data_IF_235433644931
#
_entry.id   IF_235433644931
#
_cell.length_a   1.000
_cell.length_b   1.000
_cell.length_c   1.000
_cell.angle_alpha   90.00
_cell.angle_beta   90.00
_cell.angle_gamma   90.00
#
_symmetry.space_group_name_H-M   'P 1'
#
loop_
_entity.id
_entity.type
_entity.pdbx_description
1 polymer ?
#
# COMPACT_ATOMS: atom_id res chain seq x y z
N UNK A 1 -0.42 11.38 1.26
CA UNK A 1 -0.50 9.92 1.30
C UNK A 1 0.81 9.29 1.39
N UNK A 2 1.53 9.40 -0.04
CA UNK A 2 3.01 8.74 -0.29
C UNK A 2 4.12 9.81 1.11
N UNK A 3 3.88 10.52 1.51
CA UNK A 3 4.42 11.05 2.50
C UNK A 3 4.37 10.42 4.09
N UNK A 4 2.80 10.38 4.33
CA UNK A 4 2.74 9.36 5.84
C UNK A 4 3.21 8.53 5.64
N UNK A 5 3.14 7.39 4.24
CA UNK A 5 3.83 5.88 3.97
C UNK A 5 5.50 5.83 3.76
N UNK A 6 5.96 6.90 3.83
CA UNK A 6 7.55 6.87 3.83
C UNK A 6 7.76 7.61 5.46
N UNK A 7 7.26 8.06 6.24
CA UNK A 7 7.21 8.63 7.24
C UNK A 7 7.13 7.52 8.52
N UNK A 8 6.22 6.80 7.95
CA UNK A 8 5.85 5.07 8.85
C UNK A 8 6.83 3.94 8.51
N UNK A 9 7.69 4.36 7.63
CA UNK A 9 8.87 3.63 6.80
C UNK A 9 8.45 2.02 5.87
N UNK A 10 7.16 2.37 4.97
CA UNK A 10 7.00 1.82 4.17
C UNK A 10 7.50 2.07 2.34
N UNK A 11 8.24 1.29 1.89
CA UNK A 11 8.69 1.32 0.63
C UNK A 11 7.92 1.41 -0.36
N UNK A 12 7.61 2.63 -1.21
CA UNK A 12 6.80 2.34 -2.41
C UNK A 12 7.23 1.57 -3.69
N UNK A 13 6.39 0.51 -3.93
CA UNK A 13 6.73 -0.15 -5.13
C UNK A 13 6.15 0.35 -6.33
N UNK A 14 5.06 1.20 -6.32
CA UNK A 14 4.27 1.48 -7.15
C UNK A 14 3.27 2.45 -7.01
N UNK A 15 2.96 3.67 -7.89
CA UNK A 15 2.39 4.68 -7.33
C UNK A 15 1.60 4.87 -9.01
N UNK A 16 0.17 4.82 -8.63
CA UNK A 16 -0.62 5.14 -9.43
C UNK A 16 -2.05 6.61 -9.24
N UNK A 17 -1.59 7.84 -9.68
CA UNK A 17 -2.06 8.86 -9.32
C UNK A 17 -3.37 9.04 -10.49
N UNK A 18 -3.52 8.52 -10.92
CA UNK A 18 -4.98 8.52 -11.42
C UNK A 18 -6.19 7.55 -11.08
N UNK A 19 -5.28 6.68 -10.35
CA UNK A 19 -6.44 5.46 -9.88
C UNK A 19 -6.33 5.80 -8.11
N UNK A 20 -5.19 6.53 -7.90
CA UNK A 20 -5.23 6.66 -6.24
C UNK A 20 -4.87 5.71 -5.63
N UNK A 21 -3.90 4.54 -6.14
CA UNK A 21 -3.44 3.67 -6.00
C UNK A 21 -1.60 3.57 -5.80
N UNK A 22 -1.28 2.81 -4.42
CA UNK A 22 0.00 2.72 -4.05
C UNK A 22 0.27 1.33 -3.87
N UNK A 23 1.45 0.58 -4.10
CA UNK A 23 1.28 -0.98 -3.63
C UNK A 23 2.78 -0.35 -2.61
N UNK A 24 2.81 -0.63 -1.56
CA UNK A 24 4.11 -0.69 -0.55
C UNK A 24 4.61 -1.99 -0.41
N UNK A 25 5.74 -2.28 0.43
CA UNK A 25 6.23 -3.15 0.86
C UNK A 25 6.57 -2.39 2.33
N UNK A 26 6.74 -3.71 3.64
CA UNK A 26 7.36 -3.33 5.02
C UNK A 26 7.55 -4.67 5.24
N UNK A 27 9.11 -5.42 4.70
CA UNK A 27 9.29 -6.58 5.38
C UNK A 27 9.42 -6.87 7.08
N UNK A 28 9.60 -5.96 7.74
CA UNK A 28 9.70 -6.20 8.83
C UNK A 28 8.67 -6.65 9.66
N UNK A 29 8.02 -5.99 9.18
CA UNK A 29 6.00 -6.45 9.20
C UNK A 29 5.72 -7.57 8.85
N UNK A 30 6.32 -8.19 7.83
CA UNK A 30 5.62 -9.25 6.83
C UNK A 30 4.92 -8.96 5.87
N UNK A 31 5.11 -7.20 5.94
CA UNK A 31 3.48 -7.13 4.66
C UNK A 31 4.73 -7.06 3.28
N UNK A 32 4.07 -7.69 2.31
CA UNK A 32 4.09 -7.19 1.03
C UNK A 32 3.74 -7.33 -0.23
N UNK A 33 3.58 -6.80 -1.02
CA UNK A 33 3.05 -6.03 -1.88
C UNK A 33 1.66 -5.70 -1.72
N UNK A 34 1.86 -4.65 -0.37
CA UNK A 34 0.00 -4.00 0.22
C UNK A 34 -0.47 -3.18 -1.01
N UNK A 35 -1.47 -3.30 -1.09
CA UNK A 35 -2.22 -2.25 -2.25
C UNK A 35 -2.82 -1.54 -1.37
N UNK A 36 -2.59 -0.17 -2.13
CA UNK A 36 -3.82 0.88 -0.33
C UNK A 36 -4.60 1.51 -1.96
N UNK A 37 -5.44 1.62 -1.81
CA UNK A 37 -6.63 2.73 -3.06
C UNK A 37 -6.82 3.58 -2.14
N UNK A 38 -6.94 4.62 -2.41
CA UNK A 38 -7.79 5.96 -1.54
C UNK A 38 -8.95 6.50 -2.45
N UNK A 39 -9.93 6.10 -2.11
CA UNK A 39 -10.97 6.85 -2.62
C UNK A 39 -11.87 7.67 -1.18
N UNK A 40 -12.81 8.72 -1.61
CA UNK A 40 -13.32 9.73 -0.78
C UNK A 40 -14.27 9.04 -0.75
N UNK A 41 -15.08 8.35 0.49
CA UNK A 41 -14.53 8.18 1.53
C UNK A 41 -13.93 6.81 2.10
N UNK A 42 -13.63 5.74 1.18
CA UNK A 42 -12.88 4.71 1.37
C UNK A 42 -11.94 4.01 1.00
N UNK A 43 -11.22 4.21 2.16
CA UNK A 43 -9.53 3.43 2.58
C UNK A 43 -9.48 1.95 1.80
N UNK A 44 -9.10 1.52 1.02
CA UNK A 44 -9.20 0.10 0.48
C UNK A 44 -7.44 -0.27 0.71
N UNK A 45 -7.66 -1.63 1.74
CA UNK A 45 -5.88 -2.09 1.96
C UNK A 45 -6.22 -3.60 1.68
N UNK A 46 -5.60 -3.93 0.50
CA UNK A 46 -5.36 -5.42 0.07
C UNK A 46 -4.34 -5.99 -0.10
N UNK A 47 -4.39 -7.48 0.84
CA UNK A 47 -2.65 -7.89 0.58
C UNK A 47 -2.91 -9.49 0.17
N UNK A 48 -2.24 -10.01 -0.66
CA UNK A 48 -2.37 -11.27 -1.31
C UNK A 48 -1.29 -12.23 -0.12
N UNK A 49 -2.08 -12.82 0.84
CA UNK A 49 -1.53 -13.76 1.52
C UNK A 49 -0.98 -15.18 1.58
N UNK A 50 -1.86 -15.92 0.80
CA UNK A 50 -1.45 -16.95 0.21
C UNK A 50 -2.69 -17.86 -0.78
N UNK A 51 -2.26 -18.58 -1.64
CA UNK A 51 -3.46 -19.85 -1.71
C UNK A 51 -3.68 -20.95 -1.04
N UNK A 52 -5.16 -21.82 -0.62
CA UNK A 52 -5.04 -22.55 0.03
C UNK A 52 -4.46 -23.65 -0.87
#
# INVERSE_FOLDING_TARGET
MNEYLLELGFDIRHADAQENILVVDKPELGIRNLVIGCGDPLLILEQYLLEL
#
